data_IF_122497686917
#
_entry.id   IF_122497686917
#
_cell.length_a   1.000
_cell.length_b   1.000
_cell.length_c   1.000
_cell.angle_alpha   90.00
_cell.angle_beta   90.00
_cell.angle_gamma   90.00
#
_symmetry.space_group_name_H-M   'P 1'
#
loop_
_entity.id
_entity.type
_entity.pdbx_description
1 polymer ?
#
# COMPACT_ATOMS: atom_id res chain seq x y z
N UNK A 1 11.36 49.41 -21.57
CA UNK A 1 10.37 49.61 -21.07
C UNK A 1 9.83 49.93 -19.10
N UNK A 2 9.00 50.67 -18.85
CA UNK A 2 8.19 50.44 -17.67
C UNK A 2 7.10 50.49 -17.57
N UNK A 3 6.38 49.95 -17.18
CA UNK A 3 4.94 49.71 -16.35
C UNK A 3 4.52 50.20 -14.86
N UNK A 4 3.23 50.28 -15.20
CA UNK A 4 3.05 50.75 -13.28
C UNK A 4 1.99 49.82 -12.87
N UNK A 5 1.82 49.45 -11.84
CA UNK A 5 0.76 48.60 -11.39
C UNK A 5 0.15 49.39 -10.59
N UNK A 6 -1.29 49.58 -10.41
CA UNK A 6 -2.02 50.06 -9.72
C UNK A 6 -3.30 48.92 -8.82
N UNK A 7 -2.55 49.11 -7.48
CA UNK A 7 -3.80 47.60 -6.89
C UNK A 7 -4.85 48.65 -6.61
N UNK A 8 -5.33 47.89 -5.56
CA UNK A 8 -7.00 48.18 -4.93
C UNK A 8 -6.84 49.23 -3.66
N UNK A 9 -7.99 49.67 -3.79
CA UNK A 9 -8.08 51.13 -2.38
C UNK A 9 -7.79 50.32 -1.45
N UNK A 10 -8.23 49.32 -1.10
CA UNK A 10 -8.58 48.83 0.16
C UNK A 10 -7.41 47.59 0.25
N UNK A 11 -6.27 47.85 -0.25
CA UNK A 11 -4.91 46.84 -0.52
C UNK A 11 -3.96 47.78 0.19
N UNK A 12 -3.98 48.80 0.93
CA UNK A 12 -3.24 49.35 1.46
C UNK A 12 -1.78 49.81 1.11
N UNK A 13 -1.87 49.34 -0.14
CA UNK A 13 -0.35 49.14 -1.60
C UNK A 13 -0.41 50.79 -2.18
N UNK A 14 0.23 51.18 -2.22
CA UNK A 14 0.98 52.51 -3.07
C UNK A 14 0.69 51.63 -4.41
N UNK A 15 0.91 52.55 -5.31
CA UNK A 15 1.00 51.96 -6.89
C UNK A 15 2.49 52.11 -7.54
N UNK A 16 2.76 51.05 -7.55
CA UNK A 16 4.61 50.51 -8.03
C UNK A 16 4.81 50.67 -9.19
N UNK A 17 5.87 51.61 -9.74
CA UNK A 17 6.06 51.65 -11.19
C UNK A 17 7.79 50.64 -11.04
N UNK A 18 7.84 49.43 -11.95
CA UNK A 18 9.29 48.90 -12.38
C UNK A 18 9.19 48.93 -13.71
N UNK A 19 10.60 48.57 -13.87
CA UNK A 19 11.27 48.13 -15.06
C UNK A 19 10.54 46.70 -15.21
N UNK A 20 10.22 46.18 -17.16
CA UNK A 20 9.97 44.78 -17.44
C UNK A 20 11.29 44.10 -17.01
N UNK A 21 12.54 44.47 -16.94
CA UNK A 21 13.89 43.63 -16.44
C UNK A 21 13.76 43.46 -15.17
N UNK A 22 13.13 44.33 -14.05
CA UNK A 22 13.01 43.39 -12.79
C UNK A 22 11.57 42.97 -12.26
N UNK A 23 10.52 43.05 -13.53
CA UNK A 23 9.47 42.41 -13.04
C UNK A 23 9.62 40.54 -12.69
N UNK A 24 9.44 40.03 -11.52
CA UNK A 24 9.37 38.92 -11.04
C UNK A 24 11.10 38.49 -10.90
N UNK A 25 11.64 38.76 -11.02
CA UNK A 25 13.10 38.88 -10.45
C UNK A 25 13.05 39.69 -8.81
N UNK A 26 12.45 39.79 -8.11
CA UNK A 26 12.20 40.43 -6.28
C UNK A 26 11.60 39.02 -5.76
N UNK A 27 11.04 38.55 -5.97
CA UNK A 27 10.95 37.17 -5.38
C UNK A 27 11.38 36.35 -4.80
N UNK A 28 12.62 35.69 -6.10
CA UNK A 28 13.45 35.14 -6.24
C UNK A 28 14.64 35.03 -5.16
N UNK A 29 14.78 36.60 -5.15
CA UNK A 29 16.01 37.18 -4.13
C UNK A 29 15.74 37.10 -3.04
N UNK A 30 14.69 37.50 -2.43
CA UNK A 30 13.99 37.52 -0.83
C UNK A 30 13.15 36.28 0.07
N UNK A 31 12.93 35.26 -1.20
CA UNK A 31 12.58 34.10 -0.61
C UNK A 31 13.09 33.22 -0.28
N UNK A 32 14.93 32.99 -0.53
CA UNK A 32 15.56 32.01 -0.63
C UNK A 32 16.29 31.65 0.71
N UNK A 33 15.78 32.54 1.53
CA UNK A 33 16.43 32.73 3.05
C UNK A 33 15.73 32.56 4.35
N UNK A 34 15.06 31.39 3.82
CA UNK A 34 14.09 30.14 5.06
C UNK A 34 15.11 29.14 4.54
N UNK A 35 15.98 28.85 5.05
CA UNK A 35 16.73 27.67 5.27
C UNK A 35 16.16 26.32 6.08
N UNK A 36 14.85 25.76 4.77
CA UNK A 36 14.83 24.53 5.44
C UNK A 36 15.79 23.60 5.45
N UNK A 37 16.94 23.81 6.38
CA UNK A 37 17.39 23.03 6.69
C UNK A 37 16.89 22.07 7.92
N UNK A 38 16.18 20.99 7.34
CA UNK A 38 15.52 19.85 7.41
C UNK A 38 16.31 18.75 7.73
N UNK A 39 17.75 18.66 8.55
CA UNK A 39 18.48 18.43 8.24
C UNK A 39 18.19 16.55 8.59
N UNK A 40 16.71 16.15 8.99
CA UNK A 40 16.92 14.90 8.77
C UNK A 40 15.31 14.48 7.79
N UNK A 41 14.89 13.57 6.61
CA UNK A 41 14.14 13.33 5.57
C UNK A 41 12.98 12.87 6.65
N UNK A 42 12.90 12.37 7.75
CA UNK A 42 11.95 11.74 8.33
C UNK A 42 11.13 12.25 9.27
N UNK A 43 11.42 13.47 9.58
CA UNK A 43 10.49 14.28 10.42
C UNK A 43 9.21 14.39 9.97
N UNK A 44 8.13 14.22 10.67
CA UNK A 44 7.81 14.54 12.32
C UNK A 44 7.91 13.38 12.99
N UNK A 45 8.25 12.14 12.36
CA UNK A 45 8.55 10.60 13.21
C UNK A 45 9.94 10.46 14.02
N UNK A 46 9.63 10.39 14.87
CA UNK A 46 10.25 9.69 15.96
C UNK A 46 12.17 9.17 15.82
N UNK A 47 11.87 8.40 14.60
CA UNK A 47 12.80 8.29 14.10
C UNK A 47 12.54 7.34 12.76
N UNK A 48 13.84 7.06 12.04
CA UNK A 48 13.81 6.84 10.74
C UNK A 48 13.07 5.61 10.51
N UNK A 49 13.48 4.32 11.43
CA UNK A 49 12.25 3.25 11.33
C UNK A 49 10.64 3.27 11.45
N UNK A 50 10.65 4.32 12.20
CA UNK A 50 9.08 4.56 12.33
C UNK A 50 8.51 5.36 10.90
N UNK A 51 9.43 6.39 10.09
CA UNK A 51 9.08 6.30 9.05
C UNK A 51 8.68 5.05 7.53
N UNK A 52 9.94 4.78 7.84
CA UNK A 52 9.80 3.57 7.36
C UNK A 52 8.84 3.09 6.82
N UNK A 53 8.07 2.36 8.14
CA UNK A 53 7.52 1.69 8.65
C UNK A 53 6.02 1.92 8.09
N UNK A 54 5.78 3.59 8.27
CA UNK A 54 4.64 4.10 7.91
C UNK A 54 4.40 3.93 6.52
N UNK A 55 5.27 4.43 6.04
CA UNK A 55 5.31 4.51 4.26
C UNK A 55 5.07 3.43 4.01
N UNK A 56 5.76 2.10 4.33
CA UNK A 56 5.43 0.71 3.96
C UNK A 56 3.95 0.25 3.88
N UNK A 57 3.72 0.46 5.40
CA UNK A 57 1.79 0.37 5.81
C UNK A 57 1.07 1.40 5.10
N UNK A 58 1.61 2.63 4.39
CA UNK A 58 1.15 3.54 3.44
C UNK A 58 0.85 2.52 2.11
N UNK A 59 1.98 2.23 1.38
CA UNK A 59 1.82 1.60 0.36
C UNK A 59 1.25 0.74 -0.03
N UNK A 60 0.86 -0.67 1.59
CA UNK A 60 0.52 -1.50 1.23
C UNK A 60 -1.18 -1.41 1.60
N UNK A 61 -1.64 0.22 1.81
CA UNK A 61 -2.71 0.48 1.51
C UNK A 61 -3.59 -0.04 3.21
N UNK A 62 -2.30 -0.39 4.18
CA UNK A 62 -3.05 -1.03 5.65
C UNK A 62 -4.01 -0.51 6.02
N UNK A 63 -4.97 -0.91 6.70
CA UNK A 63 -5.55 -0.54 7.34
C UNK A 63 -5.73 -0.31 8.83
N UNK A 64 -6.48 0.51 9.56
CA UNK A 64 -6.25 0.19 10.82
C UNK A 64 -6.03 -1.07 11.84
N UNK A 65 -6.56 -1.90 11.67
CA UNK A 65 -6.60 -3.22 12.13
C UNK A 65 -5.69 -4.26 11.80
N UNK A 66 -5.26 -3.77 10.37
CA UNK A 66 -3.94 -4.38 9.62
C UNK A 66 -2.34 -4.43 10.52
N UNK A 67 -2.49 -2.83 10.18
CA UNK A 67 -1.66 -2.03 11.13
C UNK A 67 -1.23 -2.03 12.43
N UNK A 68 -2.36 -2.33 13.38
CA UNK A 68 -2.61 -2.45 14.46
C UNK A 68 -1.72 -4.05 15.11
N UNK A 69 -1.95 -5.48 13.95
CA UNK A 69 -1.90 -6.17 13.89
C UNK A 69 -0.07 -6.71 13.80
N UNK A 70 0.15 -5.47 12.93
CA UNK A 70 1.64 -5.96 12.38
C UNK A 70 2.15 -5.25 13.71
N UNK A 71 2.52 -3.89 14.21
CA UNK A 71 2.68 -4.12 14.79
C UNK A 71 3.15 -4.76 16.60
N UNK A 72 1.28 -5.46 16.72
CA UNK A 72 1.47 -5.81 18.11
C UNK A 72 2.74 -7.07 17.48
N UNK A 73 3.03 -7.79 16.39
CA UNK A 73 3.45 -8.84 15.58
C UNK A 73 4.92 -8.42 16.20
N UNK A 74 5.33 -7.04 15.55
CA UNK A 74 6.66 -6.61 15.65
C UNK A 74 7.12 -6.57 17.19
N UNK A 75 6.16 -6.26 17.91
CA UNK A 75 6.42 -5.97 19.19
C UNK A 75 6.93 -7.45 19.93
N UNK A 76 5.78 -8.59 19.92
CA UNK A 76 6.04 -9.64 20.14
C UNK A 76 7.68 -10.53 20.19
N UNK A 77 7.81 -9.90 18.73
CA UNK A 77 9.30 -10.87 18.41
C UNK A 77 10.11 -9.80 18.95
N UNK A 78 10.38 -8.79 19.46
CA UNK A 78 11.19 -8.04 20.38
C UNK A 78 11.26 -8.13 21.62
N UNK A 79 9.69 -8.61 22.17
CA UNK A 79 10.09 -9.05 23.54
C UNK A 79 10.26 -10.65 23.22
N UNK A 80 10.53 -11.68 22.33
CA UNK A 80 10.73 -12.53 22.22
C UNK A 80 9.73 -13.74 22.44
N UNK A 81 8.75 -13.27 22.76
CA UNK A 81 7.62 -14.03 22.45
C UNK A 81 7.46 -14.99 21.09
N UNK A 82 7.55 -14.68 20.11
CA UNK A 82 7.56 -14.80 18.51
C UNK A 82 9.12 -14.82 17.85
N UNK A 83 9.32 -16.19 17.31
CA UNK A 83 10.33 -16.06 16.44
C UNK A 83 10.05 -16.22 14.45
N UNK A 84 10.41 -14.51 14.30
CA UNK A 84 10.33 -14.34 13.50
C UNK A 84 11.35 -15.09 12.37
N UNK A 85 11.48 -15.94 10.92
CA UNK A 85 12.74 -16.62 10.24
C UNK A 85 12.50 -15.86 8.84
N UNK A 86 11.71 -15.71 8.44
CA UNK A 86 11.43 -15.43 7.06
C UNK A 86 12.69 -14.29 6.80
N UNK A 87 13.70 -14.42 5.42
CA UNK A 87 14.44 -13.53 5.04
C UNK A 87 14.44 -13.34 4.12
N UNK A 88 13.45 -13.22 2.88
CA UNK A 88 13.19 -12.75 1.89
C UNK A 88 11.69 -13.42 1.24
N UNK A 89 11.34 -12.27 0.71
CA UNK A 89 10.08 -12.67 -0.47
C UNK A 89 9.98 -13.99 -0.57
N UNK A 90 11.08 -15.00 -1.17
CA UNK A 90 10.89 -16.08 -1.85
C UNK A 90 10.75 -17.32 -1.23
N UNK A 91 11.00 -16.88 0.19
CA UNK A 91 10.57 -18.13 1.48
C UNK A 91 8.92 -17.58 1.51
N UNK A 92 8.90 -16.68 1.91
CA UNK A 92 7.40 -16.39 2.01
C UNK A 92 6.33 -16.88 0.98
N UNK A 93 6.85 -16.64 -0.41
CA UNK A 93 6.12 -17.65 -1.47
C UNK A 93 6.19 -19.04 -1.61
N UNK A 94 7.15 -19.97 -1.13
CA UNK A 94 7.92 -21.06 -0.91
C UNK A 94 6.75 -21.67 0.49
N UNK A 95 6.80 -20.88 1.51
CA UNK A 95 5.43 -21.12 2.80
C UNK A 95 4.38 -21.36 2.15
N UNK A 96 3.81 -20.26 1.06
CA UNK A 96 2.43 -20.11 0.81
C UNK A 96 1.83 -21.14 0.02
N UNK A 97 3.17 -21.94 -1.01
CA UNK A 97 3.39 -22.72 -1.93
C UNK A 97 2.79 -24.42 -0.99
N UNK A 98 3.71 -24.03 -0.05
CA UNK A 98 3.74 -25.17 0.89
C UNK A 98 1.97 -25.40 1.86
N UNK A 99 1.75 -23.89 1.86
CA UNK A 99 0.10 -24.20 2.56
C UNK A 99 -0.96 -24.53 1.78
N UNK A 100 -0.85 -24.25 0.76
CA UNK A 100 -1.80 -24.08 -0.61
C UNK A 100 -1.60 -25.86 -0.72
N UNK A 101 -0.54 -26.70 -0.83
CA UNK A 101 -0.37 -27.80 -1.04
C UNK A 101 -1.28 -28.50 -0.06
N UNK A 102 -1.56 -28.22 1.63
CA UNK A 102 -2.55 -28.96 2.65
C UNK A 102 -3.90 -28.34 2.32
N UNK A 103 -4.26 -28.24 0.95
CA UNK A 103 -5.88 -27.94 0.50
C UNK A 103 -5.75 -28.87 -0.59
N UNK A 104 -6.88 -28.86 -0.83
CA UNK A 104 -7.61 -29.24 -2.15
C UNK A 104 -7.17 -28.46 -3.31
N UNK A 105 -6.09 -28.78 -4.62
CA UNK A 105 -5.79 -27.78 -5.31
C UNK A 105 -6.89 -27.70 -6.63
N UNK A 106 -6.46 -26.19 -7.03
CA UNK A 106 -7.79 -26.18 -8.19
C UNK A 106 -7.61 -27.25 -9.94
N UNK A 107 -8.70 -27.40 -10.28
CA UNK A 107 -8.71 -28.44 -11.11
C UNK A 107 -8.89 -27.39 -12.53
N UNK A 108 -7.73 -27.28 -13.68
CA UNK A 108 -8.55 -25.99 -14.71
C UNK A 108 -9.00 -27.58 -15.58
N UNK A 109 -9.78 -26.83 -16.24
CA UNK A 109 -10.84 -27.65 -17.13
C UNK A 109 -10.80 -26.50 -18.16
N UNK A 110 -10.84 -27.16 -19.82
CA UNK A 110 -11.16 -26.94 -20.91
C UNK A 110 -12.64 -26.81 -21.30
N UNK A 111 -13.48 -25.92 -21.05
CA UNK A 111 -14.88 -25.94 -21.99
C UNK A 111 -14.42 -25.38 -23.11
N UNK A 112 -15.17 -26.39 -24.39
CA UNK A 112 -14.96 -25.76 -25.51
C UNK A 112 -16.80 -25.86 -26.11
N UNK A 113 -17.04 -24.70 -26.50
CA UNK A 113 -17.84 -24.05 -26.66
C UNK A 113 -18.41 -23.89 -28.33
N UNK A 114 -19.37 -24.46 -29.29
CA UNK A 114 -19.28 -24.20 -30.61
C UNK A 114 -20.17 -23.03 -31.07
N UNK A 115 -20.23 -21.63 -31.45
CA UNK A 115 -20.32 -20.88 -31.80
C UNK A 115 -20.17 -20.44 -33.07
N UNK A 116 -20.91 -20.11 -33.82
CA UNK A 116 -21.36 -19.76 -35.48
C UNK A 116 -19.56 -20.48 -36.30
N UNK A 117 -20.01 -21.75 -36.15
CA UNK A 117 -19.02 -22.83 -36.74
C UNK A 117 -17.79 -22.50 -36.37
N UNK A 118 -17.25 -21.83 -35.40
CA UNK A 118 -15.59 -21.74 -34.50
C UNK A 118 -16.14 -22.60 -33.26
N UNK A 119 -15.39 -23.32 -32.91
CA UNK A 119 -14.76 -23.66 -31.35
C UNK A 119 -14.00 -22.73 -30.42
N UNK A 120 -14.50 -22.48 -29.41
CA UNK A 120 -14.18 -21.09 -28.59
C UNK A 120 -13.60 -22.02 -27.49
N UNK A 121 -12.44 -22.21 -26.80
CA UNK A 121 -11.79 -22.87 -25.56
C UNK A 121 -11.73 -21.68 -24.45
N UNK A 122 -12.32 -22.05 -23.21
CA UNK A 122 -12.55 -21.28 -21.84
C UNK A 122 -11.75 -22.05 -21.11
N UNK A 123 -10.56 -21.52 -20.42
CA UNK A 123 -10.09 -21.75 -19.11
C UNK A 123 -10.93 -21.67 -17.96
N UNK A 124 -11.33 -22.82 -17.67
CA UNK A 124 -11.94 -22.97 -16.61
C UNK A 124 -11.43 -23.67 -15.29
N UNK A 125 -11.04 -21.98 -13.97
CA UNK A 125 -10.42 -23.55 -12.53
C UNK A 125 -12.04 -23.27 -11.82
N UNK A 126 -11.92 -24.89 -11.07
CA UNK A 126 -12.72 -24.93 -10.70
C UNK A 126 -12.05 -25.68 -8.73
N UNK A 127 -13.25 -26.04 -8.18
CA UNK A 127 -12.28 -26.68 -6.71
C UNK A 127 -13.73 -27.56 -7.08
N UNK A 128 -13.44 -29.27 -6.93
CA UNK A 128 -13.95 -30.00 -6.63
C UNK A 128 -14.36 -29.89 -4.89
N UNK A 129 -16.00 -29.46 -4.99
CA UNK A 129 -16.42 -28.62 -3.42
C UNK A 129 -16.63 -30.04 -2.40
N UNK A 130 -16.68 -31.12 -2.70
CA UNK A 130 -16.32 -32.33 -2.00
C UNK A 130 -15.37 -32.41 -1.28
N UNK A 131 -14.34 -32.77 -1.94
CA UNK A 131 -12.94 -32.46 -1.58
C UNK A 131 -12.68 -31.47 -0.46
N UNK A 132 -12.97 -30.51 -1.03
CA UNK A 132 -12.82 -29.28 -0.74
C UNK A 132 -13.55 -28.89 0.90
N UNK A 133 -14.60 -29.48 0.92
CA UNK A 133 -15.55 -29.58 1.98
C UNK A 133 -14.78 -30.40 2.98
N UNK A 134 -14.41 -31.54 2.78
CA UNK A 134 -13.65 -32.59 3.31
C UNK A 134 -12.19 -32.19 4.05
N UNK A 135 -11.77 -31.46 3.43
CA UNK A 135 -10.84 -30.67 4.00
C UNK A 135 -10.82 -29.35 5.50
N UNK A 136 -12.29 -28.17 4.86
CA UNK A 136 -12.77 -27.85 5.56
C UNK A 136 -13.08 -28.22 7.37
N UNK A 137 -13.70 -29.30 7.24
CA UNK A 137 -14.15 -30.59 8.59
C UNK A 137 -12.92 -30.81 9.28
N UNK A 138 -11.72 -31.50 8.50
CA UNK A 138 -10.39 -32.34 9.15
C UNK A 138 -9.67 -30.87 10.00
N UNK A 139 -10.07 -29.60 9.85
CA UNK A 139 -9.63 -28.32 9.91
C UNK A 139 -10.10 -28.20 11.74
N UNK A 140 -9.22 -28.13 12.84
CA UNK A 140 -10.13 -28.80 14.10
C UNK A 140 -10.61 -26.87 14.41
N UNK A 141 -9.89 -25.84 14.06
CA UNK A 141 -10.38 -24.70 14.40
C UNK A 141 -11.76 -24.34 13.09
N UNK A 142 -12.20 -24.61 12.25
CA UNK A 142 -13.05 -24.39 11.55
C UNK A 142 -14.27 -25.38 11.60
N UNK A 143 -14.09 -26.70 12.10
CA UNK A 143 -15.18 -27.76 12.49
C UNK A 143 -15.82 -27.25 13.65
N UNK A 144 -15.46 -26.51 14.80
CA UNK A 144 -15.92 -25.87 15.93
C UNK A 144 -17.27 -25.25 15.31
N UNK A 145 -17.53 -24.43 14.24
CA UNK A 145 -18.35 -23.49 13.46
C UNK A 145 -19.27 -24.29 12.72
N UNK A 146 -18.59 -25.18 12.21
CA UNK A 146 -20.09 -25.39 11.55
C UNK A 146 -21.34 -26.12 12.08
N UNK A 147 -23.03 -25.34 11.68
CA UNK A 147 -23.71 -25.66 11.93
C UNK A 147 -24.19 -26.73 10.33
N UNK A 148 -25.35 -27.86 11.45
CA UNK A 148 -25.75 -28.74 11.16
C UNK A 148 -27.04 -29.08 10.91
N UNK A 149 -27.77 -27.67 10.49
CA UNK A 149 -29.11 -27.86 10.53
C UNK A 149 -30.01 -27.95 9.33
#
# INVERSE_FOLDING_TARGET
>A
DMFKTKYHPNSGHTPAIETFSTFGHSVEAEASSIPIVNDTLWQPFMCCADFEFTELAHQAALNKDQTNKMLQLIWQIVEGQAKFTFRSHTEVLKAWDQAATQMTPFKKHIISVPYKKEEFEFDVHTWPLWDWAMDLLQDPLLVLHFVWD
#
